data_IF_755461940877
#
_entry.id   IF_755461940877
#
_cell.length_a   1.000
_cell.length_b   1.000
_cell.length_c   1.000
_cell.angle_alpha   90.00
_cell.angle_beta   90.00
_cell.angle_gamma   90.00
#
_symmetry.space_group_name_H-M   'P 1'
#
loop_
_entity.id
_entity.type
_entity.pdbx_description
1 polymer ?
#
# COMPACT_ATOMS: atom_id res chain seq x y z
N UNK A 1 -21.50 -14.48 -23.33
CA UNK A 1 -20.64 -13.46 -24.30
C UNK A 1 -19.00 -13.35 -23.15
N UNK A 2 -17.93 -14.15 -23.57
CA UNK A 2 -16.95 -13.74 -22.16
C UNK A 2 -16.07 -12.99 -23.19
N UNK A 3 -16.51 -11.59 -22.72
CA UNK A 3 -15.61 -10.50 -22.80
C UNK A 3 -14.16 -10.49 -22.10
N UNK A 4 -13.32 -11.08 -22.82
CA UNK A 4 -11.20 -11.02 -22.76
C UNK A 4 -11.34 -10.12 -21.69
N UNK A 5 -11.34 -10.31 -20.63
CA UNK A 5 -10.84 -8.90 -19.17
C UNK A 5 -9.84 -8.73 -19.31
N UNK A 6 -9.12 -10.15 -19.75
CA UNK A 6 -7.87 -10.00 -19.46
C UNK A 6 -6.62 -9.73 -20.01
N UNK A 7 -7.15 -9.09 -21.66
CA UNK A 7 -6.03 -8.00 -21.88
C UNK A 7 -5.96 -6.36 -21.59
N UNK A 8 -7.43 -6.37 -20.73
CA UNK A 8 -7.72 -5.02 -20.62
C UNK A 8 -7.23 -4.40 -19.07
N UNK A 9 -7.28 -5.83 -17.75
CA UNK A 9 -6.66 -6.21 -17.09
C UNK A 9 -4.91 -5.44 -16.86
N UNK A 10 -4.25 -6.61 -18.03
CA UNK A 10 -3.24 -6.72 -18.05
C UNK A 10 -2.19 -5.06 -18.28
N UNK A 11 -3.00 -4.59 -19.26
CA UNK A 11 -2.67 -3.27 -19.55
C UNK A 11 -2.35 -2.13 -18.74
N UNK A 12 -3.99 -1.86 -17.84
CA UNK A 12 -4.15 -1.26 -16.73
C UNK A 12 -3.48 -1.45 -15.49
N UNK A 13 -2.89 -2.49 -15.26
CA UNK A 13 -1.72 -2.93 -14.19
C UNK A 13 -0.55 -2.10 -14.97
N UNK A 14 0.10 -3.16 -16.14
CA UNK A 14 1.35 -2.25 -16.37
C UNK A 14 1.03 -0.71 -16.53
N UNK A 15 0.40 0.41 -17.01
CA UNK A 15 -0.02 1.27 -16.51
C UNK A 15 0.57 1.89 -15.36
N UNK A 16 -0.45 1.40 -14.26
CA UNK A 16 -0.38 1.73 -12.46
C UNK A 16 1.41 1.28 -12.56
N UNK A 17 2.16 0.06 -12.80
CA UNK A 17 3.49 -0.38 -12.53
C UNK A 17 4.30 1.06 -13.41
N UNK A 18 4.06 1.55 -14.74
CA UNK A 18 4.83 2.98 -14.71
C UNK A 18 4.54 3.80 -13.81
N UNK A 19 3.75 4.16 -13.58
CA UNK A 19 3.32 5.26 -13.24
C UNK A 19 3.78 5.22 -11.30
N UNK A 20 3.86 3.98 -10.98
CA UNK A 20 4.44 3.85 -9.42
C UNK A 20 5.95 4.36 -9.98
N UNK A 21 6.47 3.47 -10.46
CA UNK A 21 8.38 3.63 -10.77
C UNK A 21 8.75 5.26 -11.25
N UNK A 22 7.60 5.80 -11.74
CA UNK A 22 7.91 7.41 -12.18
C UNK A 22 7.86 7.85 -10.28
N UNK A 23 7.17 7.60 -9.81
CA UNK A 23 6.45 8.18 -8.70
C UNK A 23 7.62 7.68 -7.44
N UNK A 24 7.99 6.37 -7.24
CA UNK A 24 8.68 5.90 -6.75
C UNK A 24 9.85 6.98 -5.76
N UNK A 25 11.03 7.63 -6.71
CA UNK A 25 11.74 8.41 -6.12
C UNK A 25 11.21 9.45 -5.23
N UNK A 26 9.92 9.68 -5.14
CA UNK A 26 9.61 11.22 -4.19
C UNK A 26 8.50 10.48 -3.21
N UNK A 27 8.43 9.12 -3.13
CA UNK A 27 7.59 8.39 -2.17
C UNK A 27 7.95 9.12 -0.57
N UNK A 28 9.22 9.06 -0.09
CA UNK A 28 9.58 9.06 1.00
C UNK A 28 9.59 10.74 1.25
N UNK A 29 10.08 11.80 0.43
CA UNK A 29 9.64 13.41 0.54
C UNK A 29 8.17 13.57 0.63
N UNK A 30 7.48 12.85 0.29
CA UNK A 30 5.94 12.65 0.09
C UNK A 30 5.33 12.50 1.47
N UNK A 31 5.51 10.89 1.71
CA UNK A 31 5.39 10.53 3.25
C UNK A 31 6.01 11.26 4.17
N UNK A 32 6.63 12.34 3.99
CA UNK A 32 7.10 13.27 4.90
C UNK A 32 6.10 14.74 5.03
N UNK A 33 6.02 14.66 3.70
CA UNK A 33 4.97 15.99 4.09
C UNK A 33 3.35 15.48 4.58
N UNK A 34 3.04 13.98 3.84
CA UNK A 34 1.69 13.67 4.59
C UNK A 34 1.95 13.54 6.01
N UNK A 35 3.02 13.28 6.68
CA UNK A 35 2.86 13.05 7.64
C UNK A 35 2.95 14.24 8.64
N UNK A 36 3.14 15.47 8.07
CA UNK A 36 2.76 16.94 8.85
C UNK A 36 1.46 17.03 8.54
N UNK A 37 0.07 16.54 8.20
CA UNK A 37 -1.00 16.54 7.93
C UNK A 37 -1.66 15.31 9.07
N UNK A 38 -1.15 13.88 9.32
CA UNK A 38 -1.47 12.95 10.02
C UNK A 38 -1.27 13.46 11.67
N UNK A 39 -1.17 13.45 12.35
CA UNK A 39 -1.39 14.17 13.97
C UNK A 39 -1.06 12.88 14.09
N UNK A 40 -1.79 11.53 14.15
CA UNK A 40 -1.00 10.28 14.50
C UNK A 40 0.00 9.85 13.89
N UNK A 41 0.58 10.36 12.36
CA UNK A 41 1.38 9.73 12.27
C UNK A 41 2.73 9.51 13.15
N UNK A 42 3.58 8.46 12.77
CA UNK A 42 5.06 8.40 13.69
C UNK A 42 6.00 8.04 12.77
N UNK A 43 5.73 8.67 11.71
CA UNK A 43 7.25 8.99 10.28
C UNK A 43 8.44 9.38 10.95
N UNK A 44 8.64 10.00 11.76
CA UNK A 44 9.81 11.35 12.58
C UNK A 44 10.31 10.29 13.33
N UNK A 45 9.82 9.06 13.75
CA UNK A 45 10.68 7.79 14.61
C UNK A 45 11.29 7.06 13.93
N UNK A 46 11.07 7.02 12.06
CA UNK A 46 11.68 6.15 11.75
C UNK A 46 13.28 7.60 11.47
N UNK A 47 14.40 6.35 10.86
CA UNK A 47 15.66 6.98 9.95
C UNK A 47 15.47 6.82 8.53
N UNK A 48 15.98 7.44 8.21
CA UNK A 48 16.15 7.29 6.36
C UNK A 48 16.51 5.59 5.97
N UNK A 49 17.39 5.45 6.67
CA UNK A 49 17.28 4.26 5.85
C UNK A 49 15.99 2.95 5.96
N UNK A 50 15.44 3.25 7.16
CA UNK A 50 14.46 2.46 7.73
C UNK A 50 13.16 3.15 6.93
N UNK A 51 13.07 4.47 6.58
CA UNK A 51 12.11 4.28 5.38
C UNK A 51 12.70 4.05 4.07
N UNK A 52 13.36 4.18 3.95
CA UNK A 52 14.12 2.88 2.13
C UNK A 52 13.53 1.55 2.34
N UNK A 53 13.75 1.02 4.04
CA UNK A 53 12.97 -0.03 3.57
C UNK A 53 11.81 -0.31 3.68
N UNK A 54 11.15 0.12 4.59
CA UNK A 54 9.74 0.48 4.64
C UNK A 54 8.98 0.47 3.05
N UNK A 55 9.35 1.54 2.09
CA UNK A 55 9.21 1.80 1.19
C UNK A 55 9.72 0.72 -0.75
N UNK A 56 11.11 0.21 0.02
CA UNK A 56 11.19 -1.04 -0.72
C UNK A 56 10.30 -2.31 -0.31
N UNK A 57 10.10 -2.44 0.94
CA UNK A 57 9.16 -3.57 0.89
C UNK A 57 7.80 -3.35 0.83
N UNK A 58 7.24 -1.87 0.53
CA UNK A 58 5.57 -1.98 0.12
C UNK A 58 5.53 -1.56 -1.23
N UNK A 59 6.86 -1.34 -2.18
CA UNK A 59 7.42 -1.34 -2.93
C UNK A 59 6.98 -2.88 -3.83
N UNK A 60 7.48 -3.76 -3.63
CA UNK A 60 8.14 -5.22 -3.63
C UNK A 60 6.36 -5.71 -3.71
N UNK A 61 5.86 -5.34 -2.68
CA UNK A 61 4.07 -5.66 -2.25
C UNK A 61 2.92 -5.17 -3.18
N UNK A 62 3.71 -4.09 -3.85
CA UNK A 62 2.65 -3.73 -4.44
C UNK A 62 3.14 -3.79 -6.34
N UNK A 63 4.33 -4.60 -6.14
CA UNK A 63 5.13 -5.14 -7.83
C UNK A 63 4.22 -6.26 -7.69
N UNK A 64 4.50 -7.02 -6.74
CA UNK A 64 3.57 -8.33 -6.88
C UNK A 64 2.20 -8.72 -7.57
N UNK A 65 1.63 -8.00 -6.39
CA UNK A 65 0.11 -7.41 -6.89
C UNK A 65 -0.70 -6.86 -8.20
N UNK A 66 0.90 -6.21 -8.56
CA UNK A 66 0.30 -5.94 -9.89
C UNK A 66 1.04 -7.09 -11.69
N UNK A 67 1.62 -7.52 -10.92
CA UNK A 67 1.91 -8.93 -11.72
C UNK A 67 1.02 -10.01 -11.74
N UNK A 68 0.16 -9.70 -10.34
CA UNK A 68 -0.35 -11.19 -10.21
C UNK A 68 -0.25 -12.64 -9.21
N UNK A 69 0.79 -12.62 -9.34
CA UNK A 69 1.43 -13.74 -9.03
C UNK A 69 1.53 -13.78 -7.32
N UNK A 70 0.80 -14.61 -6.38
CA UNK A 70 1.02 -14.91 -5.03
C UNK A 70 0.34 -13.69 -4.04
N UNK A 71 0.80 -13.86 -2.77
CA UNK A 71 0.76 -12.85 -2.00
C UNK A 71 1.88 -13.12 -0.67
N UNK A 72 2.90 -13.93 -1.12
CA UNK A 72 4.19 -14.03 -0.37
C UNK A 72 4.82 -13.54 0.23
N UNK A 73 5.00 -11.71 -0.52
CA UNK A 73 6.08 -10.97 -0.14
C UNK A 73 4.99 -9.84 1.12
N UNK A 74 3.42 -9.93 0.79
CA UNK A 74 2.70 -9.91 1.67
C UNK A 74 2.67 -10.03 3.15
N UNK A 75 2.76 -11.21 2.92
CA UNK A 75 2.35 -12.55 4.10
C UNK A 75 3.80 -12.72 4.63
N UNK A 76 4.90 -12.33 4.17
CA UNK A 76 6.21 -12.26 5.27
C UNK A 76 6.23 -10.77 5.40
N UNK A 77 5.58 -10.04 4.99
CA UNK A 77 6.08 -8.05 5.73
C UNK A 77 4.95 -8.50 6.89
N UNK A 78 4.15 -8.79 6.83
CA UNK A 78 2.97 -8.65 7.73
C UNK A 78 3.65 -9.84 9.05
N UNK A 79 3.95 -10.98 8.83
CA UNK A 79 4.67 -12.02 9.75
C UNK A 79 5.78 -11.12 10.39
N UNK A 80 6.42 -10.67 9.91
CA UNK A 80 7.94 -10.06 10.39
C UNK A 80 7.95 -8.23 10.44
N UNK A 81 6.53 -7.24 10.54
CA UNK A 81 6.88 -6.45 10.86
C UNK A 81 5.93 -6.23 11.69
N UNK A 82 4.55 -6.78 11.59
CA UNK A 82 3.14 -6.33 12.73
C UNK A 82 3.33 -6.57 14.13
N UNK A 83 4.54 -7.73 14.10
CA UNK A 83 4.17 -7.96 15.69
C UNK A 83 5.01 -6.86 16.78
N UNK A 84 6.61 -6.43 15.49
CA UNK A 84 6.88 -5.35 16.49
C UNK A 84 6.13 -4.04 16.36
N UNK A 85 5.23 -3.77 15.61
CA UNK A 85 4.46 -2.28 15.65
C UNK A 85 3.47 -2.50 16.71
N UNK A 86 2.97 -3.59 17.26
CA UNK A 86 2.00 -3.85 18.02
C UNK A 86 2.46 -4.13 19.48
N UNK A 87 3.49 -4.18 19.56
CA UNK A 87 4.69 -3.74 20.99
C UNK A 87 4.78 -2.30 20.58
N UNK A 88 5.05 -1.77 19.54
CA UNK A 88 4.89 -0.10 19.97
C UNK A 88 4.08 0.73 20.19
N UNK A 89 2.90 -0.34 20.29
CA UNK A 89 1.40 0.31 21.00
C UNK A 89 0.89 0.86 19.65
N UNK A 90 1.04 0.72 18.57
CA UNK A 90 -0.02 0.96 17.36
C UNK A 90 -1.01 0.06 17.33
N UNK A 91 -2.50 1.17 17.23
CA UNK A 91 -3.90 -0.04 17.71
C UNK A 91 -4.42 -0.05 16.41
N UNK A 92 -4.97 -1.17 15.98
CA UNK A 92 -5.61 -1.71 14.61
C UNK A 92 -6.52 -0.17 13.81
N UNK A 93 -6.99 0.71 15.13
CA UNK A 93 -7.93 1.90 14.34
C UNK A 93 -6.71 2.94 13.95
N UNK A 94 -5.29 2.69 14.46
CA UNK A 94 -4.64 3.94 14.44
C UNK A 94 -3.74 3.36 13.09
N UNK A 95 -3.55 1.90 12.46
CA UNK A 95 -3.38 1.08 11.24
C UNK A 95 -4.66 1.39 10.18
N UNK A 96 -5.48 1.41 10.73
CA UNK A 96 -6.68 1.39 9.40
C UNK A 96 -6.76 2.99 8.88
N UNK A 97 -6.86 3.88 10.08
CA UNK A 97 -6.55 5.31 9.76
C UNK A 97 -5.53 5.45 8.65
N UNK A 98 -4.00 5.18 9.61
CA UNK A 98 -3.06 5.64 8.44
C UNK A 98 -2.72 5.16 6.89
N UNK A 99 -3.66 3.32 6.58
CA UNK A 99 -3.83 3.13 5.52
C UNK A 99 -4.19 3.93 4.52
N UNK A 100 -5.80 4.19 5.02
CA UNK A 100 -6.40 5.01 4.20
C UNK A 100 -5.91 6.20 3.60
N UNK A 101 -5.33 7.25 4.71
CA UNK A 101 -4.62 7.94 4.58
C UNK A 101 -3.32 8.18 3.36
N UNK A 102 -2.92 6.96 3.72
CA UNK A 102 -1.81 6.55 2.58
C UNK A 102 -2.63 6.08 0.88
N UNK A 103 -3.72 5.54 1.11
CA UNK A 103 -4.29 4.65 0.17
C UNK A 103 -5.08 6.07 -0.73
N UNK A 104 -5.28 6.55 0.07
CA UNK A 104 -5.74 8.74 -0.93
C UNK A 104 -4.87 9.08 -1.28
N UNK A 105 -3.76 9.09 -0.64
CA UNK A 105 -2.33 10.71 -1.03
C UNK A 105 -1.73 9.82 -1.92
N UNK A 106 -1.44 8.22 -2.30
CA UNK A 106 -0.83 7.64 -3.47
C UNK A 106 -1.93 8.04 -4.64
N UNK A 107 -3.29 7.82 -4.13
CA UNK A 107 -3.95 7.24 -5.41
C UNK A 107 -3.79 8.82 -6.14
N UNK A 108 -4.28 10.03 -5.36
CA UNK A 108 -3.96 11.04 -5.64
C UNK A 108 -3.04 11.46 -6.59
N UNK A 109 -2.37 10.97 -6.37
CA UNK A 109 -0.83 11.36 -6.71
C UNK A 109 -0.22 10.63 -8.22
N UNK A 110 -0.36 9.13 -8.04
CA UNK A 110 -0.32 8.09 -9.22
C UNK A 110 -1.58 8.28 -10.30
N UNK A 111 -2.75 8.51 -10.28
CA UNK A 111 -3.52 8.51 -11.11
C UNK A 111 -3.48 9.67 -12.14
N UNK A 112 -2.92 10.66 -12.13
CA UNK A 112 -2.47 12.03 -12.79
C UNK A 112 -1.48 11.67 -13.81
N UNK A 113 -0.23 10.39 -13.66
CA UNK A 113 0.46 9.81 -14.44
C UNK A 113 0.20 8.76 -15.29
N UNK A 114 -1.54 8.33 -14.92
CA UNK A 114 -1.82 7.31 -15.76
C UNK A 114 -2.42 7.90 -17.06
N UNK A 115 -2.05 7.44 -18.06
CA UNK A 115 -2.95 7.60 -19.68
C UNK A 115 -4.19 8.06 -19.41
N UNK A 116 -4.66 9.01 -19.51
CA UNK A 116 -6.46 9.73 -19.35
C UNK A 116 -6.92 8.66 -19.40
N UNK A 117 -7.73 7.05 -20.70
CA UNK A 117 -8.18 6.47 -21.17
C UNK A 117 -8.01 5.07 -20.49
N UNK A 118 -6.76 5.18 -19.19
CA UNK A 118 -7.25 4.35 -18.16
C UNK A 118 -7.04 4.75 -16.71
N UNK A 119 -7.35 5.93 -16.73
CA UNK A 119 -7.39 6.45 -15.08
C UNK A 119 -9.16 5.84 -14.63
N UNK A 120 -10.02 5.61 -14.99
CA UNK A 120 -11.11 4.94 -14.24
C UNK A 120 -11.40 3.43 -13.84
N UNK A 121 -10.15 2.64 -15.31
CA UNK A 121 -9.98 1.34 -14.69
C UNK A 121 -8.79 1.05 -13.06
N UNK A 122 -7.97 2.09 -13.62
CA UNK A 122 -6.99 2.57 -12.81
C UNK A 122 -7.41 2.35 -11.17
N UNK A 123 -8.08 3.31 -11.38
CA UNK A 123 -8.74 4.18 -9.80
C UNK A 123 -9.25 2.84 -9.27
N UNK A 124 -10.26 1.82 -9.85
CA UNK A 124 -11.03 1.13 -9.48
C UNK A 124 -9.95 -0.44 -9.02
N UNK A 125 -9.13 -0.41 -9.58
CA UNK A 125 -7.81 -1.60 -9.55
C UNK A 125 -7.37 -1.12 -7.88
N UNK A 126 -6.96 -0.12 -7.67
CA UNK A 126 -6.23 0.43 -7.01
C UNK A 126 -7.10 0.49 -5.65
N UNK A 127 -8.79 0.82 -5.72
CA UNK A 127 -9.53 1.09 -4.41
C UNK A 127 -9.92 -0.55 -4.28
N UNK A 128 -9.73 -1.32 -4.88
CA UNK A 128 -9.79 -3.09 -4.57
C UNK A 128 -8.74 -3.20 -3.98
N UNK A 129 -7.28 -2.90 -4.32
CA UNK A 129 -6.10 -3.50 -3.87
C UNK A 129 -5.77 -2.94 -2.61
N UNK A 130 -5.97 -1.43 -2.46
CA UNK A 130 -5.99 -0.45 -0.99
C UNK A 130 -7.00 -1.13 0.08
N UNK A 131 -8.40 -1.84 -0.23
CA UNK A 131 -9.60 -2.46 0.43
C UNK A 131 -9.10 -3.78 0.65
N UNK A 132 -8.29 -4.71 -0.24
CA UNK A 132 -8.05 -5.94 0.40
C UNK A 132 -6.76 -5.77 0.99
N UNK A 133 -6.09 -5.34 0.79
CA UNK A 133 -4.57 -5.10 1.59
C UNK A 133 -5.10 -4.56 3.39
N UNK A 134 -6.07 -3.39 3.27
CA UNK A 134 -6.37 -2.88 4.90
C UNK A 134 -7.16 -4.36 5.19
N UNK A 135 -7.99 -4.81 4.75
CA UNK A 135 -9.10 -5.62 5.57
C UNK A 135 -7.92 -6.89 6.15
N UNK A 136 -6.99 -7.44 4.58
CA UNK A 136 -5.51 -8.64 5.44
C UNK A 136 -4.94 -7.98 6.45
N UNK A 137 -4.33 -6.70 6.67
CA UNK A 137 -3.62 -6.18 7.78
C UNK A 137 -4.91 -6.30 8.90
N UNK A 138 -5.87 -5.68 8.79
CA UNK A 138 -6.68 -5.68 10.32
C UNK A 138 -7.39 -7.36 10.65
N UNK A 139 -7.38 -7.89 9.65
CA UNK A 139 -7.50 -9.24 10.10
C UNK A 139 -6.21 -9.80 10.78
N UNK A 140 -5.42 -9.43 10.41
CA UNK A 140 -4.08 -10.28 11.14
C UNK A 140 -3.83 -9.61 12.36
N UNK A 141 -3.93 -8.42 12.44
CA UNK A 141 -4.02 -7.76 13.80
C UNK A 141 -4.44 -7.86 14.83
N UNK A 142 -6.28 -8.05 14.31
CA UNK A 142 -7.18 -8.74 15.55
C UNK A 142 -6.63 -10.30 15.69
N UNK A 143 -6.14 -11.12 14.99
CA UNK A 143 -6.03 -12.43 15.42
C UNK A 143 -4.44 -12.34 16.00
N UNK A 144 -3.54 -11.53 15.77
CA UNK A 144 -2.21 -11.62 16.53
C UNK A 144 -2.92 -11.10 17.98
N UNK A 145 -3.60 -10.57 18.17
CA UNK A 145 -4.50 -9.75 19.88
C UNK A 145 -5.13 -11.09 20.04
N UNK A 146 -5.71 -11.94 19.53
CA UNK A 146 -6.28 -12.70 19.93
C UNK A 146 -5.31 -13.82 21.06
N UNK A 147 -4.34 -14.26 20.14
CA UNK A 147 -3.32 -14.99 20.78
C UNK A 147 -2.40 -14.17 22.07
N UNK A 148 -2.30 -13.29 21.79
CA UNK A 148 -2.09 -12.37 23.22
C UNK A 148 -2.86 -11.90 24.38
N UNK A 149 -3.50 -13.36 24.56
CA UNK A 149 -4.74 -12.88 25.33
C UNK A 149 -4.16 -14.22 26.14
#
# INVERSE_FOLDING_TARGET
MSTDTSGADATVRAEIARAFHELRPQIIENARKDADLDPASRLSAFSDPDLEQIVNAWGAMFTEALEGDGRETRELIFETALPPILELGQTALDMARSTVISAVMLTSRLLPLIAPEHREDAARWLACYHSTYTYELLERVMALKAEAR
#
